data_IF_026120746841
#
_entry.id   IF_026120746841
#
_cell.length_a   1.000
_cell.length_b   1.000
_cell.length_c   1.000
_cell.angle_alpha   90.00
_cell.angle_beta   90.00
_cell.angle_gamma   90.00
#
_symmetry.space_group_name_H-M   'P 1'
#
loop_
_entity.id
_entity.type
_entity.pdbx_description
1 polymer ?
#
# COMPACT_ATOMS: atom_id res chain seq x y z
N UNK A 1 -2.90 28.48 41.25
CA UNK A 1 -3.35 29.18 39.78
C UNK A 1 -2.66 27.84 38.68
N UNK A 2 -3.75 27.35 38.32
CA UNK A 2 -2.77 26.49 37.04
C UNK A 2 -2.62 27.07 35.91
N UNK A 3 -1.18 27.14 35.46
CA UNK A 3 -0.43 28.03 34.31
C UNK A 3 -1.00 27.85 33.21
N UNK A 4 -1.69 28.95 32.58
CA UNK A 4 -2.32 29.25 31.37
C UNK A 4 -1.02 28.90 30.57
N UNK A 5 -1.60 27.57 29.34
CA UNK A 5 -0.97 27.39 28.30
C UNK A 5 -0.52 28.51 27.56
N UNK A 6 0.43 28.82 27.05
CA UNK A 6 1.00 29.65 26.02
C UNK A 6 0.87 29.02 24.19
N UNK A 7 0.37 29.89 23.60
CA UNK A 7 0.62 29.73 22.41
C UNK A 7 1.09 29.01 21.64
N UNK A 8 2.05 28.85 22.11
CA UNK A 8 3.63 27.89 21.49
C UNK A 8 3.34 26.24 22.01
N UNK A 9 2.65 26.07 23.38
CA UNK A 9 1.95 25.10 23.81
C UNK A 9 1.39 24.63 23.55
N UNK A 10 -0.11 25.72 22.61
CA UNK A 10 -0.83 25.02 22.26
C UNK A 10 -0.98 24.37 20.93
N UNK A 11 -0.34 25.05 19.87
CA UNK A 11 0.29 25.00 18.69
C UNK A 11 1.11 23.40 18.39
N UNK A 12 1.95 22.78 19.49
CA UNK A 12 2.59 22.28 20.02
C UNK A 12 1.63 20.58 19.75
N UNK A 13 0.55 20.91 20.93
CA UNK A 13 -0.53 19.50 21.64
C UNK A 13 -1.59 19.79 20.12
N UNK A 14 -1.63 20.56 19.57
CA UNK A 14 -2.25 20.11 17.81
C UNK A 14 -1.43 19.78 17.20
N UNK A 15 0.15 19.86 17.00
CA UNK A 15 0.77 19.14 16.20
C UNK A 15 1.13 17.67 16.73
N UNK A 16 1.69 17.68 17.64
CA UNK A 16 1.09 16.26 19.07
C UNK A 16 0.17 15.23 18.41
N UNK A 17 -1.48 15.90 17.93
CA UNK A 17 -2.63 14.98 17.97
C UNK A 17 -2.45 14.55 16.46
N UNK A 18 -2.10 15.76 15.73
CA UNK A 18 -2.29 15.56 14.24
C UNK A 18 -1.40 14.22 14.06
N UNK A 19 -0.49 13.66 14.76
CA UNK A 19 0.42 12.64 14.62
C UNK A 19 0.24 11.70 15.20
N UNK A 20 -0.29 11.80 16.44
CA UNK A 20 -0.61 10.24 17.24
C UNK A 20 -2.29 10.15 17.45
N UNK A 21 -3.36 10.85 16.74
CA UNK A 21 -4.62 10.74 16.44
C UNK A 21 -5.31 10.47 17.67
N UNK A 22 -4.63 10.82 19.70
CA UNK A 22 -4.90 10.66 20.48
C UNK A 22 -4.66 11.44 21.20
N UNK A 23 -6.00 12.04 21.85
CA UNK A 23 -5.80 13.47 23.11
C UNK A 23 -4.90 12.89 24.44
N UNK A 24 -5.30 11.47 24.86
CA UNK A 24 -4.34 11.23 25.82
C UNK A 24 -2.55 11.16 25.38
N UNK A 25 -2.44 10.63 24.36
CA UNK A 25 -0.74 10.82 24.23
C UNK A 25 -0.52 11.98 23.99
N UNK A 26 -1.31 13.15 23.24
CA UNK A 26 -0.75 14.37 23.09
C UNK A 26 -0.88 15.16 23.99
N UNK A 27 -1.59 14.69 25.41
CA UNK A 27 -1.49 15.54 26.36
C UNK A 27 0.11 14.98 27.19
N UNK A 28 0.07 13.46 27.02
CA UNK A 28 1.38 13.07 28.01
C UNK A 28 2.51 13.58 27.02
N UNK A 29 2.70 13.47 26.08
CA UNK A 29 4.32 14.11 25.25
C UNK A 29 4.32 15.60 25.77
N UNK A 30 3.19 15.95 25.74
CA UNK A 30 2.83 17.75 26.33
C UNK A 30 3.06 18.05 27.90
N UNK A 31 3.05 16.86 28.48
CA UNK A 31 2.86 17.08 29.82
C UNK A 31 1.63 17.93 30.71
N UNK A 32 1.01 17.89 29.79
CA UNK A 32 -0.53 18.49 30.27
C UNK A 32 -1.44 17.66 30.69
N UNK A 33 -2.61 18.26 31.32
CA UNK A 33 -3.70 16.78 31.61
C UNK A 33 -4.92 17.18 30.54
N UNK A 34 -5.63 15.92 30.16
CA UNK A 34 -5.97 15.76 29.34
C UNK A 34 -7.23 16.77 29.27
N UNK A 35 -7.93 17.75 29.65
CA UNK A 35 -8.73 18.47 29.89
C UNK A 35 -8.32 19.71 29.33
N UNK A 36 -6.81 19.86 29.55
CA UNK A 36 -5.73 21.30 29.21
C UNK A 36 -5.79 20.49 27.41
N UNK A 37 -5.65 19.62 26.98
CA UNK A 37 -5.06 19.37 25.66
C UNK A 37 -6.13 19.35 24.62
N UNK A 38 -7.66 18.62 25.42
CA UNK A 38 -8.90 18.59 25.22
C UNK A 38 -9.50 20.28 24.53
N UNK A 39 -9.19 21.07 25.52
CA UNK A 39 -9.33 22.37 25.50
C UNK A 39 -8.35 23.12 24.07
N UNK A 40 -7.39 22.96 24.19
CA UNK A 40 -6.25 23.47 23.22
C UNK A 40 -6.44 22.77 21.87
N UNK A 41 -7.23 21.85 21.73
CA UNK A 41 -7.85 21.30 20.28
C UNK A 41 -8.99 21.92 19.90
N UNK A 42 -9.84 22.15 21.29
CA UNK A 42 -11.44 22.89 20.43
C UNK A 42 -10.59 24.39 20.18
N UNK A 43 -9.70 25.02 20.98
CA UNK A 43 -9.77 26.14 20.85
C UNK A 43 -8.80 26.37 19.24
N UNK A 44 -8.21 25.81 18.82
CA UNK A 44 -7.70 25.50 17.88
C UNK A 44 -8.29 25.95 16.67
N UNK A 45 -9.56 25.22 16.53
CA UNK A 45 -9.96 25.20 15.21
C UNK A 45 -9.66 24.44 13.84
N UNK A 46 -10.62 24.03 13.02
CA UNK A 46 -10.60 23.16 11.88
C UNK A 46 -9.34 22.23 11.93
N UNK A 47 -9.35 21.21 13.30
CA UNK A 47 -8.57 20.52 13.13
C UNK A 47 -9.04 18.77 12.52
N UNK A 48 -9.81 18.66 12.42
CA UNK A 48 -10.88 17.90 11.72
C UNK A 48 -10.37 17.89 10.28
N UNK A 49 -10.38 19.10 9.52
CA UNK A 49 -9.97 19.15 7.85
C UNK A 49 -8.39 19.26 7.97
N UNK A 50 -7.53 19.53 9.04
CA UNK A 50 -5.96 19.03 8.78
C UNK A 50 -5.71 18.08 8.81
N UNK A 51 -6.71 16.98 9.63
CA UNK A 51 -6.30 15.78 9.88
C UNK A 51 -6.99 14.84 8.64
N UNK A 52 -8.01 15.54 7.77
CA UNK A 52 -8.40 14.71 6.38
C UNK A 52 -7.59 15.09 5.47
N UNK A 53 -6.65 16.29 5.56
CA UNK A 53 -5.94 16.45 4.49
C UNK A 53 -4.65 15.66 4.41
N UNK A 54 -4.17 15.60 5.85
CA UNK A 54 -2.95 14.53 6.16
C UNK A 54 -3.23 13.23 6.11
N UNK A 55 -4.20 12.73 6.42
CA UNK A 55 -4.91 11.30 5.36
C UNK A 55 -4.62 11.45 3.86
N UNK A 56 -5.31 11.88 2.94
CA UNK A 56 -5.15 11.96 1.87
C UNK A 56 -3.78 12.56 1.58
N UNK A 57 -2.74 13.08 2.26
CA UNK A 57 -1.27 12.99 1.83
C UNK A 57 -0.66 11.86 2.14
N UNK A 58 -0.79 11.37 3.37
CA UNK A 58 -0.37 9.60 3.42
C UNK A 58 -0.88 8.97 2.90
N UNK A 59 -1.90 8.93 2.46
CA UNK A 59 -2.82 7.90 1.43
C UNK A 59 -1.60 8.22 -0.16
N UNK A 60 -1.79 9.00 -0.38
CA UNK A 60 -1.44 9.51 -2.12
C UNK A 60 0.62 9.49 -1.92
N UNK A 61 1.59 9.68 -0.39
CA UNK A 61 2.78 9.50 -0.32
C UNK A 61 2.87 7.96 -0.54
N UNK A 62 1.94 6.93 0.04
CA UNK A 62 2.42 6.01 0.38
C UNK A 62 1.75 4.76 -1.12
N UNK A 63 0.84 5.48 -2.07
CA UNK A 63 0.34 5.22 -3.48
C UNK A 63 1.65 5.26 -4.35
N UNK A 64 2.12 6.54 -4.44
CA UNK A 64 3.29 7.24 -5.03
C UNK A 64 4.83 6.37 -4.29
N UNK A 65 4.97 5.99 -3.44
CA UNK A 65 6.08 5.06 -2.96
C UNK A 65 5.76 3.76 -3.11
N UNK A 66 4.23 3.11 -3.64
CA UNK A 66 4.30 1.80 -4.21
C UNK A 66 4.76 1.61 -5.65
N UNK A 67 3.86 3.15 -6.09
CA UNK A 67 4.10 3.31 -8.07
C UNK A 67 6.23 3.11 -8.04
N UNK A 68 6.50 4.27 -7.41
CA UNK A 68 8.33 3.85 -7.28
C UNK A 68 8.60 2.28 -7.32
N UNK A 69 8.24 1.78 -6.55
CA UNK A 69 8.65 0.60 -6.27
C UNK A 69 8.08 -0.64 -7.05
N UNK A 70 6.82 -0.36 -7.93
CA UNK A 70 6.55 -1.09 -9.31
C UNK A 70 7.98 -1.86 -10.01
N UNK A 71 8.60 -0.68 -10.27
CA UNK A 71 9.98 -1.35 -11.56
C UNK A 71 10.78 -2.24 -10.86
N UNK A 72 10.72 -2.08 -9.54
CA UNK A 72 11.60 -2.67 -8.84
C UNK A 72 11.42 -4.50 -8.66
N UNK A 73 9.61 -4.09 -8.50
CA UNK A 73 9.59 -5.11 -7.88
C UNK A 73 9.04 -6.45 -8.91
N UNK A 74 8.59 -5.52 -10.11
CA UNK A 74 8.50 -6.23 -11.84
C UNK A 74 10.08 -6.62 -11.98
N UNK A 75 11.57 -5.80 -11.69
CA UNK A 75 12.21 -6.66 -11.87
C UNK A 75 12.62 -8.19 -11.20
N UNK A 76 12.62 -8.06 -9.77
CA UNK A 76 12.52 -8.84 -8.77
C UNK A 76 11.58 -10.47 -9.35
N UNK A 77 10.73 -10.25 -10.07
CA UNK A 77 9.78 -10.97 -10.29
C UNK A 77 10.53 -11.38 -11.37
N UNK A 78 10.93 -10.76 -12.32
CA UNK A 78 11.50 -11.38 -13.49
C UNK A 78 12.75 -12.32 -13.41
N UNK A 79 13.43 -11.60 -12.45
CA UNK A 79 14.82 -12.53 -12.22
C UNK A 79 14.32 -13.74 -11.14
N UNK A 80 13.13 -13.55 -10.58
CA UNK A 80 12.87 -14.69 -10.36
C UNK A 80 12.23 -15.81 -10.79
N UNK A 81 11.55 -15.55 -12.12
CA UNK A 81 10.93 -16.18 -13.43
C UNK A 81 11.77 -16.48 -14.10
N UNK A 82 12.87 -16.08 -14.35
CA UNK A 82 14.13 -16.42 -15.16
C UNK A 82 15.08 -17.76 -14.62
N UNK A 83 15.51 -17.59 -12.94
CA UNK A 83 15.86 -18.06 -12.21
C UNK A 83 14.85 -19.74 -12.64
N UNK A 84 13.45 -19.50 -12.24
CA UNK A 84 12.78 -20.86 -11.97
C UNK A 84 12.64 -21.15 -13.77
N UNK A 85 12.68 -20.74 -14.63
CA UNK A 85 13.43 -21.10 -16.46
C UNK A 85 14.38 -21.67 -16.84
N UNK A 86 15.26 -21.46 -15.54
CA UNK A 86 16.88 -22.11 -15.92
C UNK A 86 16.99 -23.59 -16.13
N UNK A 87 17.86 -24.15 -17.28
CA UNK A 87 17.25 -25.61 -17.33
C UNK A 87 18.19 -26.53 -16.56
N UNK A 88 19.24 -25.88 -16.19
CA UNK A 88 19.86 -26.71 -15.47
C UNK A 88 19.43 -27.00 -13.50
N UNK A 89 18.87 -25.66 -12.85
CA UNK A 89 18.03 -25.96 -12.27
C UNK A 89 16.41 -26.78 -12.10
N UNK A 90 16.12 -26.95 -13.36
CA UNK A 90 14.84 -27.79 -13.56
C UNK A 90 15.41 -29.18 -14.06
N UNK A 91 16.45 -29.57 -14.34
CA UNK A 91 17.08 -30.83 -14.55
C UNK A 91 17.23 -31.66 -13.39
N UNK A 92 17.96 -30.83 -12.17
CA UNK A 92 18.18 -30.93 -10.64
C UNK A 92 16.85 -31.17 -9.86
N UNK A 93 15.52 -30.24 -10.23
CA UNK A 93 14.48 -30.13 -9.22
C UNK A 93 14.21 -31.29 -9.26
N UNK A 94 13.24 -32.07 -8.60
CA UNK A 94 12.39 -33.15 -8.55
C UNK A 94 11.20 -33.11 -8.97
N UNK A 95 10.22 -34.02 -9.44
CA UNK A 95 8.73 -33.31 -10.18
C UNK A 95 8.02 -32.20 -8.78
N UNK A 96 7.96 -33.50 -7.43
CA UNK A 96 7.34 -32.40 -6.60
C UNK A 96 7.70 -30.77 -6.49
N UNK A 97 8.74 -30.61 -6.70
CA UNK A 97 8.97 -29.52 -6.33
C UNK A 97 8.75 -28.79 -7.68
N UNK A 98 9.08 -29.34 -8.89
CA UNK A 98 8.64 -28.47 -10.44
C UNK A 98 6.80 -28.17 -10.14
N UNK A 99 5.73 -29.31 -9.53
CA UNK A 99 4.36 -29.70 -9.43
C UNK A 99 3.96 -28.73 -8.43
N UNK A 100 4.68 -27.87 -7.25
CA UNK A 100 4.66 -27.44 -6.67
C UNK A 100 4.93 -25.91 -7.18
N UNK A 101 5.55 -25.48 -7.61
CA UNK A 101 6.66 -24.12 -8.20
C UNK A 101 5.37 -23.89 -9.61
N UNK A 102 4.82 -25.02 -10.20
CA UNK A 102 3.63 -24.38 -11.38
C UNK A 102 2.71 -24.21 -10.76
N UNK A 103 2.03 -25.19 -9.58
CA UNK A 103 1.02 -24.94 -9.52
C UNK A 103 0.86 -22.85 -8.13
N UNK A 104 1.83 -23.33 -7.62
CA UNK A 104 1.70 -21.48 -7.14
C UNK A 104 1.67 -20.26 -8.39
N UNK A 105 2.39 -20.74 -8.89
CA UNK A 105 2.23 -19.50 -10.33
C UNK A 105 1.46 -19.48 -11.08
N UNK A 106 0.87 -20.65 -11.50
CA UNK A 106 -0.86 -20.84 -11.61
C UNK A 106 -1.85 -19.96 -10.58
N UNK A 107 -1.81 -20.38 -9.95
CA UNK A 107 -2.84 -19.97 -8.54
C UNK A 107 -2.62 -18.65 -8.80
N UNK A 108 -1.02 -17.73 -8.80
CA UNK A 108 -1.29 -16.31 -8.49
C UNK A 108 -1.10 -15.70 -9.68
N UNK A 109 -1.03 -16.23 -11.22
CA UNK A 109 -1.36 -15.87 -12.33
C UNK A 109 -2.85 -15.21 -12.72
N UNK A 110 -3.94 -16.44 -12.02
CA UNK A 110 -4.78 -16.97 -12.05
C UNK A 110 -5.96 -15.72 -11.49
N UNK A 111 -5.47 -15.73 -9.60
CA UNK A 111 -5.67 -14.57 -8.70
C UNK A 111 -5.91 -13.39 -9.55
N UNK A 112 -5.01 -12.64 -10.13
CA UNK A 112 -4.86 -11.76 -11.04
C UNK A 112 -5.98 -11.36 -12.36
N UNK A 113 -5.91 -12.91 -12.34
CA UNK A 113 -7.21 -12.62 -13.68
C UNK A 113 -8.52 -12.82 -13.42
N UNK A 114 -8.70 -12.97 -12.13
CA UNK A 114 -9.65 -13.56 -11.92
C UNK A 114 -10.37 -13.00 -10.53
N UNK A 115 -11.26 -12.06 -10.39
CA UNK A 115 -12.02 -11.48 -9.19
C UNK A 115 -12.12 -10.26 -8.55
N UNK A 116 -13.07 -9.46 -8.15
CA UNK A 116 -14.21 -9.50 -8.58
C UNK A 116 -14.65 -8.06 -8.76
N UNK A 117 -15.83 -8.02 -10.06
CA UNK A 117 -16.72 -7.64 -10.37
C UNK A 117 -16.27 -6.93 -12.13
N UNK A 118 -16.80 -7.23 -12.88
CA UNK A 118 -17.18 -5.76 -14.27
C UNK A 118 -16.64 -4.63 -13.67
N UNK A 119 -16.20 -3.93 -14.80
CA UNK A 119 -15.75 -2.63 -14.85
C UNK A 119 -13.93 -2.14 -14.34
N UNK A 120 -13.33 -2.88 -15.13
CA UNK A 120 -12.11 -1.86 -15.52
C UNK A 120 -11.56 -2.25 -16.84
N UNK A 121 -11.65 -1.16 -17.72
CA UNK A 121 -11.22 -1.36 -19.33
C UNK A 121 -10.10 -2.24 -19.96
N UNK A 122 -10.47 -2.64 -20.97
CA UNK A 122 -9.28 -3.50 -22.01
C UNK A 122 -8.02 -2.57 -21.64
N UNK A 123 -6.67 -2.70 -20.96
CA UNK A 123 -5.63 -2.46 -20.61
C UNK A 123 -4.94 -3.50 -22.36
N UNK A 124 -4.13 -2.65 -22.89
CA UNK A 124 -3.63 -3.06 -23.94
C UNK A 124 -2.70 -4.30 -24.20
N UNK A 125 -2.40 -4.93 -22.96
CA UNK A 125 -1.80 -6.31 -22.58
C UNK A 125 -2.47 -7.14 -22.41
N UNK A 126 -4.42 -6.86 -22.39
CA UNK A 126 -5.21 -8.18 -22.44
C UNK A 126 -5.57 -8.35 -23.86
N UNK A 127 -5.51 -7.22 -24.57
CA UNK A 127 -5.96 -7.75 -25.94
C UNK A 127 -5.28 -8.59 -26.42
N UNK A 128 -3.33 -8.24 -26.03
CA UNK A 128 -2.19 -8.86 -27.22
C UNK A 128 -1.95 -10.24 -26.75
N UNK A 129 -2.63 -10.59 -25.48
CA UNK A 129 -2.95 -11.84 -24.99
C UNK A 129 -4.22 -12.77 -25.56
N UNK A 130 -5.19 -12.36 -25.81
CA UNK A 130 -6.48 -12.59 -26.50
C UNK A 130 -5.84 -12.98 -27.58
N UNK A 131 -5.78 -12.46 -28.51
CA UNK A 131 -5.35 -12.39 -30.25
C UNK A 131 -4.05 -13.73 -30.17
N UNK A 132 -3.10 -13.41 -29.06
CA UNK A 132 -1.97 -14.78 -28.72
C UNK A 132 -2.53 -15.91 -29.48
N UNK A 133 -3.82 -15.65 -28.12
CA UNK A 133 -4.59 -17.46 -27.87
C UNK A 133 -6.00 -17.97 -29.24
N UNK A 134 -6.22 -16.81 -29.91
CA UNK A 134 -7.02 -16.96 -31.12
C UNK A 134 -5.99 -17.37 -32.19
N UNK A 135 -5.22 -16.64 -32.44
CA UNK A 135 -4.07 -17.40 -33.41
C UNK A 135 -3.45 -18.91 -33.36
N UNK A 136 -4.02 -19.52 -32.00
CA UNK A 136 -3.25 -20.66 -31.62
C UNK A 136 -4.41 -21.84 -32.01
N UNK A 137 -6.11 -21.49 -31.84
CA UNK A 137 -7.11 -21.98 -32.49
C UNK A 137 -7.15 -22.37 -33.75
N UNK A 138 -6.46 -21.66 -34.43
CA UNK A 138 -7.20 -21.75 -36.08
C UNK A 138 -6.17 -22.78 -36.95
N UNK A 139 -6.04 -23.09 -36.56
CA UNK A 139 -4.93 -24.51 -37.49
C UNK A 139 -5.39 -25.72 -37.52
N UNK A 140 -7.14 -25.79 -38.04
CA UNK A 140 -7.13 -27.18 -38.27
C UNK A 140 -8.06 -26.53 -39.53
#
# INVERSE_FOLDING_TARGET
>A
MAARLTDRQKKKIVADYLECQSVNLAAKKNGVSWDSAKKALEEAGEIEKKLEQKKEENTADILAYMESQKGLVCEIIGKGLAALNDPEKLAEATPAQITTALGTLIDKFTAFGGGPGDTAKDDGLSQSLRELAEGLESDD
#
